data_IF_809213084523
#
_entry.id   IF_809213084523
#
_cell.length_a   1.000
_cell.length_b   1.000
_cell.length_c   1.000
_cell.angle_alpha   90.00
_cell.angle_beta   90.00
_cell.angle_gamma   90.00
#
_symmetry.space_group_name_H-M   'P 1'
#
loop_
_entity.id
_entity.type
_entity.pdbx_description
1 polymer ?
#
# COMPACT_ATOMS: atom_id res chain seq x y z
N UNK A 1 6.51 18.70 5.06
CA UNK A 1 7.09 17.20 5.67
C UNK A 1 8.40 17.38 4.89
N UNK A 2 9.34 17.49 5.41
CA UNK A 2 10.70 17.41 5.25
C UNK A 2 11.47 15.78 5.20
N UNK A 3 12.16 15.52 4.29
CA UNK A 3 12.93 14.18 4.27
C UNK A 3 13.25 13.15 5.76
N UNK A 4 13.57 13.94 6.30
CA UNK A 4 14.05 13.69 7.90
C UNK A 4 13.14 13.06 8.52
N UNK A 5 11.61 13.79 8.56
CA UNK A 5 10.65 14.04 9.34
C UNK A 5 10.09 12.30 8.22
N UNK A 6 10.02 12.23 7.91
CA UNK A 6 9.50 10.96 6.60
C UNK A 6 9.62 9.34 7.15
N UNK A 7 11.68 9.91 7.76
CA UNK A 7 12.40 8.92 7.86
C UNK A 7 11.56 8.61 9.09
N UNK A 8 11.64 9.19 9.95
CA UNK A 8 11.16 9.14 11.22
C UNK A 8 10.05 8.70 11.43
N UNK A 9 9.73 8.90 10.62
CA UNK A 9 7.86 8.33 10.69
C UNK A 9 8.03 6.75 10.00
N UNK A 10 8.87 6.73 8.82
CA UNK A 10 8.73 5.00 7.97
C UNK A 10 9.35 4.28 8.88
N UNK A 11 10.36 4.49 9.10
CA UNK A 11 11.87 3.68 9.85
C UNK A 11 11.12 2.38 10.74
N UNK A 12 10.13 3.23 11.76
CA UNK A 12 9.56 1.76 12.69
C UNK A 12 8.77 1.22 12.11
N UNK A 13 7.84 1.84 11.45
CA UNK A 13 7.00 0.78 10.12
C UNK A 13 7.90 -0.54 9.68
N UNK A 14 8.68 -0.66 9.58
CA UNK A 14 9.72 -1.70 9.08
C UNK A 14 9.75 -2.74 9.72
N UNK A 15 10.36 -2.34 11.38
CA UNK A 15 10.85 -3.28 12.54
C UNK A 15 9.48 -4.37 12.89
N UNK A 16 7.79 -3.85 12.39
CA UNK A 16 6.82 -4.57 12.89
C UNK A 16 6.26 -5.26 11.72
N UNK A 17 7.01 -4.86 10.16
CA UNK A 17 6.64 -5.58 9.53
C UNK A 17 7.30 -6.11 8.17
N UNK A 18 7.56 -7.44 8.61
CA UNK A 18 8.67 -8.48 7.63
C UNK A 18 8.15 -8.45 6.14
N UNK A 19 7.24 -8.31 5.56
CA UNK A 19 6.59 -8.51 4.57
C UNK A 19 6.52 -6.57 3.71
N UNK A 20 6.89 -5.75 4.85
CA UNK A 20 7.29 -4.44 3.87
C UNK A 20 8.74 -4.05 3.31
N UNK A 21 8.49 -4.10 2.12
CA UNK A 21 9.30 -3.33 0.89
C UNK A 21 10.08 -2.08 0.84
N UNK A 22 8.65 -1.10 1.03
CA UNK A 22 9.48 0.04 0.85
C UNK A 22 7.84 1.03 1.44
N UNK A 23 8.10 2.43 2.06
CA UNK A 23 7.11 3.47 2.30
C UNK A 23 7.41 4.47 1.41
N UNK A 24 6.48 5.24 1.04
CA UNK A 24 6.28 6.30 -0.07
C UNK A 24 5.62 7.40 0.56
N UNK A 25 6.14 8.97 -0.07
CA UNK A 25 5.29 9.78 -0.08
C UNK A 25 5.52 10.26 -1.85
N UNK A 26 4.09 10.63 -1.79
CA UNK A 26 3.69 10.83 -3.21
C UNK A 26 2.74 11.67 -3.33
N UNK A 27 3.55 13.69 -3.38
CA UNK A 27 2.34 14.39 -3.83
C UNK A 27 1.90 14.63 -4.96
N UNK A 28 0.94 15.50 -4.75
CA UNK A 28 0.08 15.89 -6.34
C UNK A 28 0.98 16.74 -7.07
N UNK A 29 1.50 16.35 -8.02
CA UNK A 29 1.88 17.09 -8.26
C UNK A 29 1.33 17.66 -10.12
N UNK A 30 0.68 19.19 -10.19
CA UNK A 30 0.04 19.44 -11.01
C UNK A 30 0.99 20.02 -12.58
N UNK A 31 0.66 19.35 -13.56
CA UNK A 31 1.43 19.67 -15.03
C UNK A 31 2.08 20.82 -15.04
N UNK A 32 1.70 22.36 -14.63
CA UNK A 32 2.21 23.42 -14.80
C UNK A 32 3.30 23.63 -13.33
N UNK A 33 3.16 22.45 -12.55
CA UNK A 33 4.63 22.75 -11.66
C UNK A 33 5.56 21.58 -11.61
N UNK A 34 5.21 21.11 -12.69
CA UNK A 34 5.89 19.69 -12.83
C UNK A 34 7.79 20.03 -12.62
N UNK A 35 7.88 21.23 -13.64
CA UNK A 35 9.69 21.68 -14.24
C UNK A 35 9.71 22.30 -13.08
N UNK A 36 9.01 22.79 -12.13
CA UNK A 36 9.53 23.42 -10.52
C UNK A 36 10.05 22.18 -9.65
N UNK A 37 9.03 21.25 -9.44
CA UNK A 37 9.32 20.07 -9.03
C UNK A 37 10.54 19.25 -9.01
N UNK A 38 11.06 19.11 -10.65
CA UNK A 38 11.95 18.41 -11.30
C UNK A 38 13.20 18.97 -10.64
N UNK A 39 13.21 20.19 -10.77
CA UNK A 39 14.47 21.50 -10.88
C UNK A 39 14.29 20.92 -8.62
N UNK A 40 13.58 21.63 -8.03
CA UNK A 40 13.69 21.29 -6.27
C UNK A 40 14.42 20.15 -6.08
N UNK A 41 13.74 19.13 -6.86
CA UNK A 41 14.54 17.37 -6.14
C UNK A 41 15.70 16.78 -6.95
N UNK A 42 15.64 17.11 -7.56
CA UNK A 42 17.13 16.94 -8.86
C UNK A 42 16.93 16.11 -9.11
N UNK A 43 15.31 15.65 -9.79
CA UNK A 43 15.12 14.30 -10.28
C UNK A 43 13.93 14.66 -11.24
N UNK A 44 13.93 13.52 -12.45
CA UNK A 44 12.86 13.98 -13.06
C UNK A 44 11.76 12.85 -12.60
N UNK A 45 10.47 13.34 -13.31
CA UNK A 45 9.50 12.33 -13.07
C UNK A 45 9.42 11.20 -14.46
N UNK A 46 9.76 10.18 -13.46
CA UNK A 46 9.79 8.73 -14.82
C UNK A 46 8.45 7.98 -14.87
N UNK A 47 8.56 6.87 -15.85
CA UNK A 47 7.15 5.98 -15.78
C UNK A 47 7.79 4.32 -16.35
N UNK A 48 7.42 3.51 -16.13
CA UNK A 48 7.65 2.59 -17.27
C UNK A 48 8.39 1.57 -15.91
N UNK A 49 8.22 0.24 -16.08
CA UNK A 49 9.00 -1.01 -15.14
C UNK A 49 10.47 -0.64 -15.16
N UNK A 50 11.08 -1.21 -13.69
CA UNK A 50 12.27 -0.24 -12.98
C UNK A 50 13.26 -1.21 -14.41
N UNK A 51 13.42 -1.31 -15.44
CA UNK A 51 14.01 -2.41 -15.83
C UNK A 51 14.38 -1.38 -17.37
N UNK A 52 13.39 -0.54 -17.84
CA UNK A 52 13.45 0.17 -18.63
C UNK A 52 12.10 1.34 -18.48
N UNK A 53 12.76 2.52 -17.37
CA UNK A 53 12.49 3.73 -16.97
C UNK A 53 12.42 4.67 -17.85
N UNK A 54 11.55 5.25 -17.78
CA UNK A 54 12.14 6.98 -19.05
C UNK A 54 10.97 7.99 -18.41
N UNK A 55 11.48 9.10 -18.86
CA UNK A 55 10.61 10.65 -18.99
C UNK A 55 9.36 10.29 -19.08
N UNK A 56 8.17 10.62 -17.84
CA UNK A 56 7.01 10.66 -17.66
C UNK A 56 6.42 11.29 -19.22
N UNK A 57 5.25 10.57 -19.70
CA UNK A 57 4.54 11.94 -20.72
C UNK A 57 3.44 12.63 -19.92
N UNK A 58 3.30 13.74 -20.74
CA UNK A 58 2.22 14.60 -19.92
C UNK A 58 1.15 14.00 -19.53
N UNK A 59 0.86 14.59 -18.42
CA UNK A 59 -0.48 14.28 -17.48
C UNK A 59 -0.73 15.24 -17.26
N UNK A 60 -2.47 15.79 -16.71
CA UNK A 60 -2.97 16.38 -16.00
C UNK A 60 -2.19 17.02 -14.53
N UNK A 61 -1.93 15.45 -13.95
CA UNK A 61 -1.39 15.44 -12.47
C UNK A 61 -0.34 13.92 -12.42
N UNK A 62 0.72 14.38 -11.80
CA UNK A 62 1.83 13.59 -11.34
C UNK A 62 1.49 13.04 -9.92
N UNK A 63 1.82 11.66 -9.68
CA UNK A 63 2.38 10.85 -8.66
C UNK A 63 3.39 10.68 -8.07
N UNK A 64 4.70 11.48 -8.50
CA UNK A 64 6.45 11.13 -8.75
C UNK A 64 6.56 10.41 -6.56
N UNK A 65 6.98 9.45 -6.50
CA UNK A 65 7.71 9.02 -5.20
C UNK A 65 8.73 9.99 -4.94
N UNK A 66 8.34 10.69 -3.82
CA UNK A 66 9.15 12.21 -3.71
C UNK A 66 9.92 11.79 -2.42
N UNK A 67 9.61 10.89 -1.32
CA UNK A 67 10.44 10.09 -0.25
C UNK A 67 9.83 8.98 -0.26
N UNK A 68 11.18 8.31 -0.09
CA UNK A 68 11.28 6.86 0.32
C UNK A 68 12.16 6.09 1.37
N UNK A 69 11.15 5.58 2.06
CA UNK A 69 12.32 4.29 2.90
C UNK A 69 12.42 2.82 2.22
N UNK A 70 13.24 2.01 2.49
CA UNK A 70 13.03 0.87 1.68
C UNK A 70 13.96 0.41 2.44
N UNK A 71 14.15 -1.48 2.28
CA UNK A 71 15.20 -2.36 2.79
C UNK A 71 15.43 -2.57 1.31
N UNK A 72 15.48 -2.22 -0.14
CA UNK A 72 16.04 -2.90 -1.61
C UNK A 72 16.81 -1.21 -1.49
N UNK A 73 17.43 -1.38 -3.11
CA UNK A 73 17.93 -0.38 -3.43
C UNK A 73 16.62 0.47 -3.98
N UNK A 74 16.79 2.13 -3.65
CA UNK A 74 16.28 3.43 -3.72
C UNK A 74 15.81 3.90 -5.58
N UNK A 75 15.12 2.60 -6.13
CA UNK A 75 14.89 2.59 -7.81
C UNK A 75 13.74 3.28 -8.09
N UNK A 76 12.66 3.32 -6.76
CA UNK A 76 11.19 4.18 -7.20
C UNK A 76 11.16 5.56 -6.98
N UNK A 77 12.52 6.21 -6.85
CA UNK A 77 12.55 7.71 -6.56
C UNK A 77 12.61 8.52 -8.06
N UNK A 78 11.18 9.22 -7.82
CA UNK A 78 10.94 9.82 -9.16
C UNK A 78 9.86 8.73 -10.04
N UNK A 79 9.43 7.91 -9.98
CA UNK A 79 8.51 7.04 -10.32
C UNK A 79 7.43 7.95 -10.29
N UNK A 80 6.60 7.71 -11.38
CA UNK A 80 5.07 8.69 -11.30
C UNK A 80 4.33 7.23 -11.13
N UNK A 81 3.79 7.05 -9.97
CA UNK A 81 2.42 6.54 -9.40
C UNK A 81 1.33 6.11 -10.44
N UNK A 82 0.91 7.34 -10.67
CA UNK A 82 -0.09 7.72 -11.97
C UNK A 82 -0.24 7.35 -13.16
N UNK A 83 1.29 7.03 -13.61
CA UNK A 83 1.25 6.72 -15.03
C UNK A 83 1.03 5.09 -15.05
N UNK A 84 0.60 4.25 -14.57
CA UNK A 84 0.34 2.94 -14.18
C UNK A 84 -1.07 2.84 -13.96
N UNK A 85 -1.56 2.08 -14.90
CA UNK A 85 -3.09 2.06 -14.70
C UNK A 85 -3.74 1.31 -13.28
N UNK A 86 -3.28 0.23 -13.10
CA UNK A 86 -3.63 -0.62 -11.35
C UNK A 86 -3.46 0.46 -10.33
N UNK A 87 -2.46 1.17 -10.39
CA UNK A 87 -1.93 2.48 -9.38
C UNK A 87 -3.20 3.51 -9.33
N UNK A 88 -3.08 4.13 -10.93
CA UNK A 88 -3.78 5.32 -10.45
C UNK A 88 -5.37 4.99 -10.42
N UNK A 89 -5.96 3.34 -10.67
CA UNK A 89 -7.32 3.03 -10.09
C UNK A 89 -7.30 3.24 -8.37
N UNK A 90 -5.81 3.02 -8.20
CA UNK A 90 -6.21 3.14 -6.38
C UNK A 90 -6.13 3.78 -6.07
N UNK A 91 -4.98 4.74 -6.42
CA UNK A 91 -5.22 6.03 -5.91
C UNK A 91 -6.43 7.02 -5.54
N UNK A 92 -7.30 6.68 -7.44
CA UNK A 92 -8.27 7.15 -7.70
C UNK A 92 -9.92 7.03 -6.78
N UNK A 93 -9.63 5.84 -6.04
CA UNK A 93 -10.21 4.95 -5.39
C UNK A 93 -10.27 5.63 -3.64
N UNK A 94 -9.13 5.79 -3.16
CA UNK A 94 -8.26 5.83 -2.06
C UNK A 94 -8.71 7.32 -1.79
N UNK A 95 -8.81 7.97 -2.96
CA UNK A 95 -8.92 9.93 -2.85
C UNK A 95 -10.43 10.07 -2.87
N UNK A 96 -11.17 9.02 -3.40
CA UNK A 96 -12.78 9.38 -3.57
C UNK A 96 -13.37 8.43 -2.30
N UNK A 97 -12.81 7.82 -2.27
CA UNK A 97 -13.64 7.21 -0.55
C UNK A 97 -12.76 7.56 0.54
N UNK A 98 -11.18 8.49 0.73
CA UNK A 98 -11.05 9.00 1.66
C UNK A 98 -10.06 7.79 3.22
N UNK A 99 -10.01 6.88 2.08
CA UNK A 99 -9.17 5.64 2.97
C UNK A 99 -8.65 5.06 2.04
N UNK A 100 -7.79 4.30 2.68
CA UNK A 100 -6.90 3.17 1.82
C UNK A 100 -7.42 2.35 0.82
N UNK A 101 -6.64 2.17 -0.30
CA UNK A 101 -6.62 1.32 -1.39
C UNK A 101 -5.88 0.63 -1.68
N UNK A 102 -5.65 -0.96 -1.97
CA UNK A 102 -4.80 -1.74 -2.48
C UNK A 102 -5.03 -1.85 -3.73
N UNK A 103 -3.85 -2.10 -4.44
CA UNK A 103 -3.63 -2.15 -5.74
C UNK A 103 -4.03 -4.02 -6.28
N UNK A 104 -3.82 -4.70 -7.61
CA UNK A 104 -4.18 -6.00 -7.66
C UNK A 104 -2.65 -5.83 -7.74
N UNK A 105 -2.11 -7.32 -7.75
CA UNK A 105 -0.43 -7.18 -7.92
C UNK A 105 -0.06 -6.97 -9.23
N UNK A 106 1.17 -6.10 -8.82
CA UNK A 106 1.60 -5.18 -9.61
C UNK A 106 3.51 -5.05 -9.19
N UNK A 107 4.12 -5.41 -10.40
CA UNK A 107 5.26 -5.32 -10.54
C UNK A 107 5.67 -4.23 -9.91
N UNK A 108 6.53 -4.35 -8.72
CA UNK A 108 6.88 -3.00 -7.67
C UNK A 108 8.04 -2.06 -8.62
N UNK A 109 7.79 -1.03 -8.34
CA UNK A 109 9.21 -0.13 -9.33
C UNK A 109 9.95 0.17 -8.47
N UNK A 110 10.60 -0.57 -7.18
CA UNK A 110 11.56 -0.41 -6.43
C UNK A 110 12.66 -2.10 -6.96
N UNK A 111 11.85 -3.00 -7.01
CA UNK A 111 12.66 -4.43 -6.97
C UNK A 111 12.41 -4.94 -7.98
N UNK A 112 11.46 -4.85 -9.01
CA UNK A 112 10.79 -5.59 -10.63
C UNK A 112 9.61 -6.93 -10.10
N UNK A 113 10.00 -7.05 -8.72
CA UNK A 113 9.39 -8.22 -8.18
C UNK A 113 8.15 -7.82 -8.13
N UNK A 114 6.89 -8.71 -8.20
CA UNK A 114 5.45 -9.26 -7.89
C UNK A 114 5.45 -8.60 -6.29
N UNK A 115 4.11 -7.46 -6.15
CA UNK A 115 3.74 -6.98 -4.79
C UNK A 115 2.23 -6.47 -4.88
N UNK A 116 2.12 -5.83 -3.73
CA UNK A 116 0.48 -5.23 -3.68
C UNK A 116 0.82 -3.69 -3.37
N UNK A 117 0.73 -2.69 -3.51
CA UNK A 117 0.88 -1.60 -2.80
C UNK A 117 -0.46 -0.84 -2.46
N UNK A 118 -0.33 -0.65 -1.21
CA UNK A 118 -1.34 0.12 -0.18
C UNK A 118 -1.46 1.46 -0.28
N UNK A 119 -2.28 2.30 -1.22
CA UNK A 119 -2.36 3.96 -1.00
C UNK A 119 -3.06 4.61 0.01
N UNK A 120 -2.78 5.36 0.98
CA UNK A 120 -3.40 6.43 1.74
C UNK A 120 -3.78 7.88 1.10
N UNK A 121 -4.69 8.51 1.09
CA UNK A 121 -4.44 10.21 1.08
C UNK A 121 -4.44 10.57 2.04
N UNK A 122 -3.57 12.01 1.67
CA UNK A 122 -3.63 13.18 2.62
C UNK A 122 -4.64 13.94 2.23
N UNK A 123 -5.12 14.92 3.00
CA UNK A 123 -5.73 16.13 2.43
C UNK A 123 -5.45 17.63 3.08
N UNK A 124 -5.48 18.09 2.39
CA UNK A 124 -5.31 19.63 2.61
C UNK A 124 -6.42 20.34 4.44
N UNK A 125 -5.85 20.31 5.38
CA UNK A 125 -7.19 20.78 6.39
C UNK A 125 -8.24 20.22 7.12
N UNK A 126 -7.40 19.02 7.39
CA UNK A 126 -8.02 18.03 8.60
C UNK A 126 -6.91 16.84 8.83
N UNK A 127 -7.16 16.50 10.26
CA UNK A 127 -7.38 14.55 10.78
C UNK A 127 -7.93 14.42 9.55
N UNK A 128 -7.40 13.19 9.05
CA UNK A 128 -8.16 11.98 7.89
C UNK A 128 -9.19 12.03 9.01
N UNK A 129 -10.61 12.18 7.43
CA UNK A 129 -11.56 12.43 7.68
C UNK A 129 -12.65 11.12 7.61
N UNK A 130 -13.30 10.66 9.23
CA UNK A 130 -13.55 9.52 9.01
C UNK A 130 -13.45 9.00 8.03
N UNK A 131 -13.37 7.65 7.73
CA UNK A 131 -14.12 6.89 6.54
C UNK A 131 -15.31 6.85 6.40
N UNK A 132 -15.91 7.47 5.31
CA UNK A 132 -16.88 7.78 4.82
C UNK A 132 -17.79 6.24 3.76
N UNK A 133 -18.67 5.92 4.51
CA UNK A 133 -20.04 4.94 3.58
C UNK A 133 -19.83 5.48 2.04
N UNK A 134 -19.92 4.37 1.01
CA UNK A 134 -19.75 4.77 -0.24
C UNK A 134 -20.51 5.92 -0.80
N UNK A 135 -21.98 5.98 -0.05
CA UNK A 135 -23.16 6.40 -0.43
C UNK A 135 -22.67 7.76 0.14
N UNK A 136 -22.01 7.88 0.67
CA UNK A 136 -21.79 9.31 1.60
C UNK A 136 -20.41 9.93 1.12
N UNK A 137 -19.71 9.53 0.16
CA UNK A 137 -18.44 10.21 -0.07
C UNK A 137 -18.74 11.48 -0.55
N UNK A 138 -18.05 12.14 -0.57
CA UNK A 138 -17.91 13.37 -1.14
C UNK A 138 -17.66 13.72 -2.33
N UNK A 139 -18.56 14.30 -3.40
CA UNK A 139 -18.06 14.47 -4.93
C UNK A 139 -16.56 14.45 -5.10
N UNK A 140 -16.44 13.72 -5.87
CA UNK A 140 -15.04 13.34 -6.28
C UNK A 140 -14.16 14.39 -6.82
N UNK A 141 -14.53 15.27 -7.32
CA UNK A 141 -13.99 16.62 -8.10
C UNK A 141 -13.12 17.48 -5.94
N UNK A 142 -14.59 17.39 -5.27
CA UNK A 142 -14.02 18.31 -4.24
C UNK A 142 -12.65 17.57 -3.35
N UNK A 143 -12.83 16.37 -3.27
CA UNK A 143 -11.63 15.58 -2.72
C UNK A 143 -10.88 15.57 -3.60
N UNK A 144 -10.38 15.34 -5.03
CA UNK A 144 -9.43 15.49 -5.37
C UNK A 144 -8.96 16.89 -5.70
N UNK A 145 -9.59 18.23 -5.29
CA UNK A 145 -9.06 19.14 -4.41
C UNK A 145 -8.03 19.53 -3.72
N UNK A 146 -9.21 18.85 -2.55
CA UNK A 146 -8.15 18.87 -1.28
C UNK A 146 -6.98 17.84 -1.23
N UNK A 147 -7.11 16.81 -2.13
CA UNK A 147 -5.83 16.19 -1.72
C UNK A 147 -4.33 16.80 -2.31
N UNK A 148 -3.43 16.73 -1.11
CA UNK A 148 -2.24 16.98 -1.62
C UNK A 148 -1.40 16.00 -1.68
N UNK A 149 -1.54 15.19 -1.57
CA UNK A 149 -0.48 14.05 -1.98
C UNK A 149 -1.36 12.59 -0.94
N UNK A 150 0.19 11.41 -1.27
CA UNK A 150 -0.49 9.99 -0.97
C UNK A 150 0.69 9.24 0.06
N UNK A 151 0.19 9.00 0.99
CA UNK A 151 0.96 8.14 1.33
C UNK A 151 1.15 6.47 0.75
N UNK A 152 1.94 5.78 0.56
CA UNK A 152 2.54 4.46 0.07
C UNK A 152 2.80 3.26 0.71
N UNK A 153 2.63 1.96 1.18
CA UNK A 153 3.23 0.83 1.44
C UNK A 153 2.73 -0.07 0.46
N UNK A 154 4.33 -0.32 -0.08
CA UNK A 154 4.90 -1.52 -1.27
C UNK A 154 5.00 -2.98 0.03
N UNK A 155 4.02 -4.06 -0.42
CA UNK A 155 4.56 -5.27 0.01
C UNK A 155 4.96 -6.44 -1.01
N UNK A 156 5.94 -6.90 -0.60
CA UNK A 156 6.10 -8.02 -1.82
C UNK A 156 5.27 -8.94 -1.54
N UNK A 157 4.89 -9.85 -2.27
CA UNK A 157 4.34 -11.10 -2.51
C UNK A 157 4.84 -12.42 -1.76
N UNK A 158 6.02 -12.50 -2.16
CA UNK A 158 6.96 -13.48 -1.95
C UNK A 158 7.07 -13.58 -0.34
N UNK A 159 7.43 -11.67 0.53
CA UNK A 159 7.35 -12.16 1.91
C UNK A 159 6.18 -12.07 2.28
N UNK A 160 4.93 -11.91 1.90
CA UNK A 160 3.67 -12.17 2.31
C UNK A 160 3.50 -13.31 2.95
N UNK A 161 3.92 -14.31 1.28
CA UNK A 161 3.60 -15.89 1.71
C UNK A 161 4.49 -16.78 2.77
N UNK A 162 5.94 -16.10 2.68
CA UNK A 162 7.10 -16.90 3.79
C UNK A 162 6.04 -16.38 5.08
N UNK A 163 5.27 -15.09 5.19
CA UNK A 163 5.16 -14.82 6.71
C UNK A 163 3.73 -15.77 7.45
N UNK A 164 3.25 -16.13 6.27
CA UNK A 164 1.97 -17.03 6.08
C UNK A 164 2.42 -18.16 6.57
N UNK A 165 3.74 -18.73 5.86
CA UNK A 165 3.91 -19.79 5.66
C UNK A 165 4.57 -20.36 7.02
N UNK A 166 5.29 -19.14 7.95
CA UNK A 166 5.90 -19.20 9.34
C UNK A 166 4.37 -19.44 9.75
N UNK A 167 3.83 -18.71 9.96
CA UNK A 167 2.42 -18.94 10.63
C UNK A 167 1.55 -20.55 10.74
N UNK A 168 1.68 -20.86 9.62
CA UNK A 168 0.73 -22.08 9.93
C UNK A 168 1.53 -23.52 10.13
N UNK A 169 1.10 -24.93 10.43
CA UNK A 169 1.96 -25.92 10.22
C UNK A 169 2.65 -26.64 8.88
N UNK A 170 3.62 -27.22 9.92
CA UNK A 170 4.89 -27.64 8.59
C UNK A 170 4.20 -28.68 7.62
N UNK A 171 3.99 -28.82 6.24
CA UNK A 171 3.63 -29.45 5.54
C UNK A 171 2.25 -29.37 4.86
N UNK A 172 1.54 -27.67 5.43
CA UNK A 172 0.56 -27.34 5.07
C UNK A 172 1.05 -26.39 3.46
N UNK A 173 0.01 -26.86 2.45
CA UNK A 173 0.14 -26.10 0.92
C UNK A 173 -0.97 -25.00 1.20
N UNK A 174 -0.36 -24.52 0.93
CA UNK A 174 -1.00 -22.33 0.76
C UNK A 174 -1.20 -22.29 -0.71
N UNK A 175 -2.64 -21.71 -0.90
CA UNK A 175 -2.82 -21.35 -2.31
C UNK A 175 -3.19 -19.74 -1.97
N UNK A 176 -2.86 -18.44 -2.44
CA UNK A 176 -3.92 -16.98 -2.26
C UNK A 176 -4.24 -17.10 -4.11
N UNK A 177 -5.71 -16.54 -3.81
CA UNK A 177 -5.92 -16.20 -5.04
C UNK A 177 -7.12 -14.88 -5.11
N UNK A 178 -7.01 -14.22 -5.77
CA UNK A 178 -7.94 -12.79 -6.17
C UNK A 178 -8.76 -12.77 -7.18
N UNK A 179 -10.07 -13.21 -6.97
CA UNK A 179 -11.22 -13.39 -8.08
C UNK A 179 -10.65 -15.17 -8.37
N UNK A 180 -10.45 -14.51 -9.93
CA UNK A 180 -9.82 -15.45 -11.07
C UNK A 180 -8.09 -15.36 -11.10
N UNK A 181 -7.41 -14.72 -10.61
CA UNK A 181 -5.91 -14.12 -10.55
C UNK A 181 -5.75 -14.87 -9.73
N UNK A 182 -4.17 -15.77 -9.76
CA UNK A 182 -3.53 -16.65 -9.27
C UNK A 182 -2.69 -16.08 -8.63
N UNK A 183 -2.30 -15.42 -7.38
CA UNK A 183 -1.14 -14.90 -6.63
C UNK A 183 0.00 -15.34 -6.41
N UNK A 184 -0.37 -16.70 -5.71
CA UNK A 184 0.90 -17.76 -4.93
C UNK A 184 0.22 -18.87 -4.62
N UNK A 185 1.34 -19.50 -4.91
CA UNK A 185 0.80 -21.56 -4.04
C UNK A 185 0.43 -22.32 -6.10
N UNK A 186 0.50 -23.65 -5.29
CA UNK A 186 0.07 -24.52 -6.57
C UNK A 186 -1.19 -23.85 -7.44
N UNK A 187 -0.96 -24.05 -8.82
CA UNK A 187 -2.15 -23.77 -9.75
C UNK A 187 -3.48 -24.38 -9.50
N UNK A 188 -3.19 -25.74 -9.34
CA UNK A 188 -4.04 -26.55 -9.22
C UNK A 188 -4.06 -27.11 -7.83
N UNK A 189 -5.61 -27.00 -7.01
CA UNK A 189 -5.26 -28.04 -6.00
C UNK A 189 -6.52 -28.69 -5.57
N UNK A 190 -6.69 -30.16 -5.35
CA UNK A 190 -7.27 -31.02 -5.30
C UNK A 190 -8.03 -30.85 -4.38
N UNK A 191 -7.78 -30.70 -3.24
CA UNK A 191 -8.23 -30.73 -1.73
C UNK A 191 -7.90 -29.68 -0.79
N UNK A 192 -8.61 -28.78 -0.11
CA UNK A 192 -7.89 -28.15 1.49
C UNK A 192 -9.42 -26.88 0.98
N UNK A 193 -9.20 -26.42 2.02
CA UNK A 193 -10.33 -25.44 2.81
C UNK A 193 -10.14 -24.23 2.22
N UNK A 194 -10.94 -23.27 2.01
CA UNK A 194 -10.64 -21.92 1.67
C UNK A 194 -11.18 -20.93 2.87
N UNK A 195 -10.79 -19.95 3.00
CA UNK A 195 -11.06 -18.60 3.46
C UNK A 195 -11.03 -17.50 2.75
N UNK A 196 -12.56 -17.01 3.20
CA UNK A 196 -12.08 -15.43 2.10
C UNK A 196 -12.25 -14.31 3.06
N UNK A 197 -10.81 -13.66 2.96
CA UNK A 197 -10.27 -12.52 3.43
C UNK A 197 -10.75 -10.94 2.48
N UNK A 198 -11.57 -10.24 3.26
CA UNK A 198 -11.36 -9.31 2.77
C UNK A 198 -10.64 -7.78 3.52
N UNK A 199 -9.91 -7.12 2.55
CA UNK A 199 -9.26 -5.59 3.28
C UNK A 199 -8.85 -4.91 2.55
N UNK A 200 -8.90 -3.64 2.81
CA UNK A 200 -7.94 -2.73 1.88
C UNK A 200 -8.80 -2.30 0.48
N UNK A 201 -9.84 -2.56 0.29
CA UNK A 201 -11.43 -2.38 -1.08
C UNK A 201 -10.52 -3.83 -1.58
N UNK A 202 -10.25 -4.74 -1.36
CA UNK A 202 -9.62 -6.04 -1.86
C UNK A 202 -10.61 -7.01 -1.44
N UNK A 203 -10.52 -8.13 -2.17
CA UNK A 203 -11.25 -9.73 -1.08
C UNK A 203 -10.06 -11.00 -2.17
N UNK A 204 -9.57 -11.30 -0.75
CA UNK A 204 -8.50 -12.78 -1.19
C UNK A 204 -9.05 -14.08 -0.93
N UNK A 205 -9.26 -15.09 -1.57
CA UNK A 205 -9.45 -16.15 -1.16
C UNK A 205 -7.82 -16.66 -1.10
N UNK A 206 -7.96 -17.14 0.17
CA UNK A 206 -6.91 -18.36 0.88
C UNK A 206 -7.36 -19.58 1.13
N UNK A 207 -6.65 -20.77 0.31
CA UNK A 207 -6.84 -22.10 0.19
C UNK A 207 -6.12 -22.62 0.84
N UNK A 208 -6.06 -23.61 1.42
CA UNK A 208 -4.85 -24.33 2.68
C UNK A 208 -5.31 -25.89 2.70
N UNK A 209 -3.98 -26.85 2.24
CA UNK A 209 -4.02 -28.06 2.46
C UNK A 209 -3.17 -28.55 2.57
N UNK A 210 -3.61 -29.83 3.43
CA UNK A 210 -2.50 -30.63 5.06
C UNK A 210 -2.39 -32.26 4.31
N UNK A 211 -0.98 -32.06 3.75
CA UNK A 211 -0.38 -33.41 3.38
C UNK A 211 -0.94 -35.12 4.33
N UNK A 212 -1.31 -34.80 5.78
CA UNK A 212 -1.39 -35.48 6.65
C UNK A 212 -3.23 -35.92 7.06
N UNK A 213 -3.10 -37.07 6.80
CA UNK A 213 -4.81 -37.74 7.03
C UNK A 213 -5.69 -37.40 8.12
N UNK A 214 -6.96 -37.40 7.90
CA UNK A 214 -8.16 -36.28 8.32
C UNK A 214 -7.94 -36.62 9.76
N UNK A 215 -7.25 -36.19 10.74
CA UNK A 215 -7.22 -35.47 11.97
C UNK A 215 -8.43 -35.00 12.33
N UNK A 216 -9.73 -35.06 13.34
CA UNK A 216 -10.68 -34.24 13.57
C UNK A 216 -10.35 -32.53 13.66
N UNK A 217 -9.12 -32.25 13.78
CA UNK A 217 -8.91 -30.99 14.05
C UNK A 217 -8.42 -29.92 12.86
N UNK A 218 -8.92 -30.26 11.97
CA UNK A 218 -8.89 -29.85 10.38
C UNK A 218 -9.74 -28.80 10.64
N UNK A 219 -10.72 -28.59 11.12
CA UNK A 219 -11.74 -27.42 11.18
C UNK A 219 -11.18 -26.20 12.12
N UNK A 220 -9.92 -26.54 13.23
CA UNK A 220 -10.05 -25.72 14.30
C UNK A 220 -8.38 -25.19 13.91
N UNK A 221 -7.60 -25.81 12.90
CA UNK A 221 -6.08 -25.13 11.93
C UNK A 221 -6.74 -24.31 11.30
N UNK A 222 -7.97 -24.44 10.67
CA UNK A 222 -8.36 -23.08 9.25
C UNK A 222 -8.85 -22.39 10.28
N UNK A 223 -9.57 -22.45 11.00
CA UNK A 223 -10.12 -21.21 12.13
C UNK A 223 -9.23 -20.49 12.65
N UNK A 224 -8.00 -21.15 13.19
CA UNK A 224 -6.62 -20.30 13.90
C UNK A 224 -5.87 -19.87 12.56
N UNK A 225 -5.63 -20.34 11.71
CA UNK A 225 -5.10 -19.54 10.30
C UNK A 225 -5.69 -18.53 9.29
N UNK A 226 -6.82 -18.99 9.56
CA UNK A 226 -8.29 -17.58 9.20
C UNK A 226 -7.69 -16.64 10.02
N UNK A 227 -8.38 -16.70 11.32
CA UNK A 227 -8.33 -16.20 11.85
C UNK A 227 -6.95 -15.18 12.31
N UNK A 228 -5.17 -15.86 12.41
CA UNK A 228 -4.08 -15.54 12.40
C UNK A 228 -3.85 -14.36 11.02
N UNK A 229 -4.35 -14.86 9.77
CA UNK A 229 -4.38 -13.64 8.94
C UNK A 229 -5.72 -12.59 8.76
N UNK A 230 -6.66 -12.64 9.15
CA UNK A 230 -7.06 -11.90 9.50
C UNK A 230 -6.72 -10.90 10.75
N UNK A 231 -6.40 -11.41 11.35
CA UNK A 231 -5.66 -10.54 12.69
C UNK A 231 -4.43 -10.00 12.41
N UNK A 232 -3.46 -10.26 11.64
CA UNK A 232 -2.35 -9.97 10.66
C UNK A 232 -2.67 -9.10 9.91
N UNK A 233 -3.54 -9.06 8.90
CA UNK A 233 -4.78 -7.96 8.00
C UNK A 233 -5.02 -6.89 8.68
N UNK A 234 -5.90 -7.31 9.88
CA UNK A 234 -6.53 -6.38 10.55
C UNK A 234 -5.54 -5.44 11.79
N UNK A 235 -4.38 -5.72 11.94
CA UNK A 235 -3.28 -5.05 12.38
C UNK A 235 -2.60 -4.54 11.26
N UNK A 236 -2.21 -4.59 10.14
CA UNK A 236 -1.60 -4.16 9.14
C UNK A 236 -2.79 -2.93 8.75
N UNK A 237 -4.00 -3.23 8.78
CA UNK A 237 -5.08 -2.06 8.76
C UNK A 237 -5.13 -1.15 9.96
N UNK A 238 -4.98 -1.43 10.65
CA UNK A 238 -5.44 -0.76 12.35
C UNK A 238 -4.17 0.15 12.19
N UNK A 239 -3.24 -0.02 12.22
CA UNK A 239 -1.69 0.57 12.34
C UNK A 239 -1.83 1.38 10.81
N UNK A 240 -1.86 0.78 9.67
CA UNK A 240 -1.80 2.03 8.45
C UNK A 240 -3.02 3.46 8.88
N UNK A 241 -3.76 3.13 9.79
CA UNK A 241 -4.82 3.77 10.43
C UNK A 241 -4.65 4.53 11.94
N UNK A 242 -3.81 4.04 12.48
CA UNK A 242 -3.50 4.03 14.15
C UNK A 242 -2.49 5.36 14.31
N UNK A 243 -1.52 5.55 13.52
CA UNK A 243 -0.50 6.86 13.34
C UNK A 243 -0.81 7.96 12.11
N UNK A 244 -2.72 7.96 12.37
CA UNK A 244 -3.48 9.64 12.40
C UNK A 244 -3.24 10.48 13.18
N UNK A 245 -2.60 10.35 14.33
CA UNK A 245 -2.63 11.38 15.62
C UNK A 245 -1.39 12.14 15.73
N UNK A 246 -0.22 11.46 15.26
CA UNK A 246 0.92 12.20 15.65
C UNK A 246 1.50 12.80 14.24
N UNK A 247 1.01 12.64 12.89
CA UNK A 247 1.55 13.43 11.87
C UNK A 247 0.95 14.73 12.27
N UNK A 248 -0.76 15.20 12.79
CA UNK A 248 -1.09 16.10 12.79
C UNK A 248 -0.69 17.23 13.77
N UNK A 249 0.38 16.82 15.07
CA UNK A 249 0.63 17.12 16.20
C UNK A 249 2.04 17.81 16.10
N UNK A 250 3.04 17.39 14.63
CA UNK A 250 4.01 17.80 13.88
C UNK A 250 3.75 19.05 13.00
N UNK A 251 2.62 19.16 12.64
CA UNK A 251 2.22 20.04 11.27
C UNK A 251 1.58 21.34 12.52
N UNK A 252 0.86 20.82 12.85
CA UNK A 252 0.03 22.00 14.04
C UNK A 252 1.28 22.79 14.78
N UNK A 253 2.17 22.40 15.21
CA UNK A 253 3.13 22.71 16.04
C UNK A 253 4.13 24.03 15.51
N UNK A 254 4.33 23.76 13.99
CA UNK A 254 5.17 24.30 13.14
C UNK A 254 4.32 25.39 12.31
N UNK A 255 2.96 25.64 12.20
CA UNK A 255 2.24 26.55 11.48
C UNK A 255 2.23 27.65 12.86
N UNK A 256 2.03 27.18 14.10
CA UNK A 256 2.22 28.43 14.94
C UNK A 256 3.79 29.26 15.02
N UNK A 257 4.65 28.15 15.17
CA UNK A 257 5.84 28.57 15.12
C UNK A 257 6.32 29.67 13.77
N UNK A 258 5.46 29.94 12.63
CA UNK A 258 5.50 30.22 11.36
C UNK A 258 4.91 31.45 11.13
N UNK A 259 3.36 32.11 12.30
CA UNK A 259 2.76 33.43 11.98
C UNK A 259 3.00 33.80 13.78
N UNK A 260 4.17 33.25 13.84
CA UNK A 260 4.79 34.24 15.74
C UNK A 260 6.23 35.04 14.93
N UNK A 261 6.49 34.72 14.15
CA UNK A 261 8.18 34.97 13.39
C UNK A 261 7.48 36.15 11.95
#
# INVERSE_FOLDING_TARGET
MSPTEFRAFATPLFAEQSALSSVSWLPRIRDPRRRAYEREFDRLITEGPPSARQTAAKRPAYFPVTYLVTTAQERAFGFDAGSDPARFRAIRLATQLSRGQATPPVTLANSGKPGIVIYQPVFADQPVPPPVPADQAAPAARRERELQGIVSGAYRVDSLVASLRSSVPAGTVLQVRESNTHISGPREMTDGESARVTAVGRSWVVRASTNRSPSLLLPATVLLTGAALALLVALMLRQAFTRERYALTMVDERMSERDVA
#
